data_IF_061367528492
#
_entry.id   IF_061367528492
#
_cell.length_a   1.000
_cell.length_b   1.000
_cell.length_c   1.000
_cell.angle_alpha   90.00
_cell.angle_beta   90.00
_cell.angle_gamma   90.00
#
_symmetry.space_group_name_H-M   'P 1'
#
loop_
_entity.id
_entity.type
_entity.pdbx_description
1 polymer ?
#
# COMPACT_ATOMS: atom_id res chain seq x y z
N UNK A 1 18.63 14.95 18.42
CA UNK A 1 17.40 14.54 18.86
C UNK A 1 17.14 13.36 17.49
N UNK A 2 17.09 12.07 18.46
CA UNK A 2 17.14 10.63 17.96
C UNK A 2 15.75 10.60 17.42
N UNK A 3 15.89 10.50 16.28
CA UNK A 3 14.51 10.12 15.58
C UNK A 3 13.89 8.83 16.04
N UNK A 4 12.99 8.51 16.50
CA UNK A 4 12.64 7.36 17.09
C UNK A 4 12.77 6.18 16.10
N UNK A 5 13.37 4.87 16.78
CA UNK A 5 13.98 3.91 15.50
C UNK A 5 12.49 3.13 15.05
N UNK A 6 12.47 3.23 13.36
CA UNK A 6 11.04 3.03 12.75
C UNK A 6 10.41 1.80 12.99
N UNK A 7 10.40 1.25 14.59
CA UNK A 7 10.28 -0.17 14.67
C UNK A 7 9.14 -1.04 14.36
N UNK A 8 8.31 -0.32 13.41
CA UNK A 8 7.49 -1.52 12.76
C UNK A 8 7.36 -0.14 11.11
N UNK A 9 8.14 -1.16 10.48
CA UNK A 9 7.42 -0.59 8.57
C UNK A 9 6.04 -0.70 8.47
N UNK A 10 5.62 0.74 8.61
CA UNK A 10 3.86 0.82 8.33
C UNK A 10 2.98 -0.30 7.88
N UNK A 11 3.68 -0.35 6.75
CA UNK A 11 3.09 -1.55 5.88
C UNK A 11 2.72 -2.73 6.86
N UNK A 12 3.89 -3.32 8.21
CA UNK A 12 3.74 -4.22 9.31
C UNK A 12 2.23 -3.67 9.98
N UNK A 13 1.73 -2.25 10.77
CA UNK A 13 1.05 -1.74 10.77
C UNK A 13 -0.54 -2.39 10.28
N UNK A 14 -0.40 -1.49 8.98
CA UNK A 14 -1.17 -1.76 8.14
C UNK A 14 -1.91 -3.35 7.98
N UNK A 15 -0.89 -3.95 7.80
CA UNK A 15 -1.25 -5.72 7.82
C UNK A 15 -2.20 -6.19 9.13
N UNK A 16 -1.45 -5.69 9.85
CA UNK A 16 -1.90 -5.96 11.39
C UNK A 16 -3.32 -5.36 11.62
N UNK A 17 -3.47 -4.22 11.10
CA UNK A 17 -4.74 -3.75 10.83
C UNK A 17 -5.77 -4.70 9.95
N UNK A 18 -5.24 -4.78 8.79
CA UNK A 18 -6.18 -4.97 8.33
C UNK A 18 -6.46 -7.03 8.43
N UNK A 19 -5.53 -7.52 8.82
CA UNK A 19 -6.20 -8.60 10.14
C UNK A 19 -7.32 -8.61 11.02
N UNK A 20 -6.80 -7.78 11.90
CA UNK A 20 -8.24 -7.57 12.68
C UNK A 20 -9.58 -7.40 12.09
N UNK A 21 -9.16 -6.62 11.10
CA UNK A 21 -10.58 -6.28 9.91
C UNK A 21 -11.22 -7.38 9.46
N UNK A 22 -10.32 -8.43 8.81
CA UNK A 22 -10.70 -9.83 8.08
C UNK A 22 -11.09 -10.86 9.62
N UNK A 23 -10.47 -11.17 10.68
CA UNK A 23 -10.98 -12.03 11.63
C UNK A 23 -12.32 -11.11 12.14
N UNK A 24 -12.64 -10.10 12.39
CA UNK A 24 -13.77 -9.44 12.70
C UNK A 24 -15.17 -9.62 11.93
N UNK A 25 -14.60 -9.93 11.30
CA UNK A 25 -15.99 -10.44 9.61
C UNK A 25 -15.96 -11.94 8.99
N UNK A 26 -15.28 -12.46 10.17
CA UNK A 26 -14.82 -14.27 9.59
C UNK A 26 -14.55 -14.23 7.87
N UNK A 27 -13.54 -13.60 7.52
CA UNK A 27 -12.78 -13.67 6.37
C UNK A 27 -12.35 -14.62 5.98
N UNK A 28 -12.31 -15.35 5.40
CA UNK A 28 -10.79 -16.72 4.69
C UNK A 28 -10.06 -15.74 4.36
N UNK A 29 -8.50 -16.02 4.53
CA UNK A 29 -7.74 -15.04 3.64
C UNK A 29 -6.34 -16.00 4.07
N UNK A 30 -5.45 -15.56 3.13
CA UNK A 30 -4.02 -16.40 3.55
C UNK A 30 -3.27 -14.78 3.04
N UNK A 31 -1.84 -14.50 4.07
CA UNK A 31 -1.49 -13.46 3.64
C UNK A 31 0.31 -14.41 3.19
N UNK A 32 -0.02 -13.85 1.78
CA UNK A 32 1.38 -14.30 0.61
C UNK A 32 2.57 -14.00 1.66
N UNK A 33 3.58 -15.11 2.11
CA UNK A 33 4.77 -14.87 3.12
C UNK A 33 5.86 -14.31 2.05
N UNK A 34 6.61 -13.54 2.43
CA UNK A 34 8.21 -12.67 2.37
C UNK A 34 9.13 -13.09 3.19
N UNK A 35 10.51 -12.94 2.82
CA UNK A 35 11.52 -13.35 3.34
C UNK A 35 12.14 -11.68 3.01
N UNK A 36 12.73 -11.82 5.02
CA UNK A 36 13.26 -10.39 4.82
C UNK A 36 15.65 -10.94 4.12
N UNK A 37 15.88 -9.83 4.15
CA UNK A 37 16.94 -9.90 3.58
C UNK A 37 18.47 -10.00 4.94
N UNK A 38 17.90 -9.05 5.82
CA UNK A 38 18.39 -9.66 7.17
C UNK A 38 17.68 -9.21 8.23
N UNK A 39 18.25 -9.21 9.68
CA UNK A 39 17.34 -8.79 10.78
C UNK A 39 17.68 -7.90 11.45
N UNK A 40 18.38 -6.61 10.49
CA UNK A 40 18.71 -5.41 10.67
C UNK A 40 17.50 -4.66 11.22
N UNK A 41 16.72 -4.11 11.74
CA UNK A 41 15.59 -3.63 11.80
C UNK A 41 16.10 -1.78 11.92
N UNK A 42 17.38 -1.32 11.00
CA UNK A 42 17.99 -0.53 10.67
C UNK A 42 17.88 0.13 9.22
N UNK A 43 17.29 1.26 9.34
CA UNK A 43 17.32 2.00 7.93
C UNK A 43 18.89 2.38 7.83
N UNK A 44 19.21 1.88 6.87
CA UNK A 44 20.87 1.62 6.45
C UNK A 44 20.99 3.30 5.61
N UNK A 45 20.31 3.22 4.64
CA UNK A 45 20.62 4.54 3.91
C UNK A 45 19.37 4.85 3.24
N UNK A 46 19.14 6.41 2.90
CA UNK A 46 17.44 6.56 2.58
C UNK A 46 16.48 7.12 3.32
N UNK A 47 16.31 8.07 3.56
CA UNK A 47 15.07 9.01 4.43
C UNK A 47 13.81 8.12 3.83
N UNK A 48 13.18 7.56 4.31
CA UNK A 48 11.48 7.18 4.77
C UNK A 48 11.56 5.38 4.37
N UNK A 49 12.59 4.97 3.88
CA UNK A 49 12.28 3.76 3.33
C UNK A 49 13.40 3.07 2.88
N UNK A 50 13.86 1.93 3.99
CA UNK A 50 15.25 0.67 3.02
C UNK A 50 14.19 0.28 1.98
N UNK A 51 14.74 1.18 0.99
CA UNK A 51 14.37 0.33 -0.07
C UNK A 51 14.99 -1.16 -1.09
N UNK A 52 16.20 -1.55 -0.07
CA UNK A 52 16.73 -2.54 -0.66
C UNK A 52 15.75 -3.70 0.12
N UNK A 53 15.39 -3.87 1.34
CA UNK A 53 14.25 -4.80 2.49
C UNK A 53 13.37 -4.64 1.71
N UNK A 54 12.89 -3.94 1.84
CA UNK A 54 11.51 -3.65 1.13
C UNK A 54 11.19 -4.12 -0.18
N UNK A 55 12.15 -3.91 -1.10
CA UNK A 55 11.85 -4.67 -2.19
C UNK A 55 12.12 -5.98 -2.23
N UNK A 56 13.69 -6.71 -0.94
CA UNK A 56 13.58 -8.03 -1.56
C UNK A 56 12.29 -8.74 -0.69
N UNK A 57 11.81 -8.23 0.11
CA UNK A 57 10.35 -8.79 0.93
C UNK A 57 9.14 -8.80 -0.17
N UNK A 58 8.97 -7.71 -1.04
CA UNK A 58 7.86 -7.54 -2.03
C UNK A 58 8.17 -8.74 -3.46
N UNK A 59 9.60 -8.60 -3.83
CA UNK A 59 10.13 -9.58 -4.63
C UNK A 59 9.67 -10.86 -3.97
N UNK A 60 10.15 -11.69 -2.54
CA UNK A 60 10.23 -13.06 -2.46
C UNK A 60 8.41 -13.22 -2.04
N UNK A 61 7.20 -12.19 -1.79
CA UNK A 61 6.34 -12.70 -1.44
C UNK A 61 5.41 -12.85 -2.98
N UNK A 62 6.17 -11.88 -4.37
CA UNK A 62 5.68 -12.15 -5.16
C UNK A 62 6.34 -13.44 -6.04
N UNK A 63 7.18 -14.30 -5.91
CA UNK A 63 8.00 -15.18 -5.90
C UNK A 63 7.07 -16.21 -5.51
N UNK A 64 6.20 -16.56 -3.79
CA UNK A 64 5.08 -17.42 -3.64
C UNK A 64 3.96 -17.07 -4.22
N UNK A 65 3.41 -15.82 -4.34
CA UNK A 65 2.38 -15.71 -5.25
C UNK A 65 2.33 -16.26 -6.50
N UNK A 66 3.59 -16.61 -7.41
CA UNK A 66 3.75 -17.02 -8.88
C UNK A 66 3.38 -18.52 -8.34
N UNK A 67 4.09 -19.13 -7.50
CA UNK A 67 3.80 -20.47 -6.90
C UNK A 67 2.60 -20.92 -6.75
N UNK A 68 1.48 -20.05 -6.18
CA UNK A 68 0.24 -20.20 -5.59
C UNK A 68 -0.08 -20.23 -7.04
N UNK A 69 -0.48 -19.72 -7.70
CA UNK A 69 -0.82 -19.24 -9.09
C UNK A 69 -0.61 -20.34 -10.01
N UNK A 70 0.67 -21.04 -9.89
CA UNK A 70 1.05 -21.92 -10.83
C UNK A 70 0.35 -23.70 -10.57
N UNK A 71 0.58 -23.73 -9.01
CA UNK A 71 -0.44 -24.91 -8.77
C UNK A 71 -2.31 -24.71 -8.94
N UNK A 72 -2.79 -23.59 -9.32
CA UNK A 72 -4.02 -23.86 -9.43
C UNK A 72 -4.58 -23.40 -7.50
N UNK A 73 -4.12 -23.08 -6.83
CA UNK A 73 -4.65 -22.83 -5.39
C UNK A 73 -5.22 -21.19 -5.35
N UNK A 74 -5.22 -20.40 -6.25
CA UNK A 74 -5.91 -19.50 -6.86
C UNK A 74 -6.74 -19.49 -7.67
N UNK A 75 -7.76 -19.01 -8.32
CA UNK A 75 -8.64 -19.27 -8.66
C UNK A 75 -9.53 -17.99 -9.31
N UNK A 76 -10.55 -17.65 -10.29
CA UNK A 76 -11.35 -16.58 -10.27
C UNK A 76 -12.04 -16.53 -9.44
N UNK A 77 -12.28 -17.40 -8.53
CA UNK A 77 -13.35 -16.90 -6.97
C UNK A 77 -12.79 -16.55 -6.07
N UNK A 78 -11.41 -16.11 -5.95
CA UNK A 78 -10.76 -15.64 -5.05
C UNK A 78 -10.14 -14.41 -5.23
N UNK A 79 -9.49 -13.52 -4.92
CA UNK A 79 -9.31 -12.15 -4.56
C UNK A 79 -7.70 -11.75 -4.13
N UNK A 80 -6.99 -11.45 -4.54
CA UNK A 80 -5.81 -10.93 -4.07
C UNK A 80 -6.00 -9.09 -4.33
N UNK A 81 -5.55 -9.22 -3.05
CA UNK A 81 -5.42 -7.46 -2.39
C UNK A 81 -4.04 -6.80 -1.99
N UNK A 82 -3.41 -6.25 -2.85
CA UNK A 82 -2.53 -5.60 -2.46
C UNK A 82 -2.49 -4.22 -2.02
N UNK A 83 -1.72 -4.04 -0.51
CA UNK A 83 -1.95 -3.05 0.16
C UNK A 83 -1.57 -1.54 0.22
N UNK A 84 -0.19 -1.99 -0.66
CA UNK A 84 0.75 -0.29 -1.51
C UNK A 84 0.62 -1.41 -3.40
N UNK A 85 0.47 -0.04 -4.31
CA UNK A 85 0.18 0.02 -5.23
C UNK A 85 2.04 -0.45 -6.03
N UNK A 86 2.92 -0.20 -5.16
CA UNK A 86 4.24 -0.16 -5.74
C UNK A 86 4.68 -1.43 -4.99
N UNK A 87 4.73 -2.44 -6.13
CA UNK A 87 5.11 -4.09 -5.35
C UNK A 87 6.16 -4.29 -6.66
N UNK A 88 7.55 -4.58 -6.10
CA UNK A 88 8.41 -4.90 -7.16
C UNK A 88 7.68 -6.61 -7.81
N UNK A 89 7.52 -7.14 -8.78
CA UNK A 89 7.28 -8.35 -9.32
C UNK A 89 6.11 -8.23 -9.58
N UNK A 90 5.08 -7.30 -9.66
CA UNK A 90 3.96 -6.72 -10.29
C UNK A 90 3.81 -7.22 -11.95
N UNK A 91 5.17 -6.09 -12.18
CA UNK A 91 4.85 -6.27 -13.67
C UNK A 91 4.79 -7.84 -14.32
N UNK A 92 5.11 -9.22 -13.92
CA UNK A 92 4.97 -10.54 -14.09
C UNK A 92 3.25 -10.87 -13.98
N UNK A 93 2.51 -10.29 -13.48
CA UNK A 93 0.87 -10.15 -13.33
C UNK A 93 0.11 -10.02 -14.41
N UNK A 94 0.34 -9.18 -15.60
CA UNK A 94 -0.27 -9.21 -16.94
C UNK A 94 0.52 -10.38 -18.23
N UNK A 95 1.36 -10.44 -17.92
CA UNK A 95 1.95 -11.71 -18.62
C UNK A 95 1.78 -13.22 -17.85
N UNK A 96 1.76 -13.67 -16.93
CA UNK A 96 1.01 -14.40 -16.25
C UNK A 96 -0.69 -14.77 -16.88
N UNK A 97 -1.54 -13.61 -16.08
CA UNK A 97 -2.70 -14.02 -16.23
C UNK A 97 -3.90 -13.92 -17.93
N UNK A 98 -2.65 -13.17 -18.84
CA UNK A 98 -2.94 -12.84 -19.83
C UNK A 98 -2.73 -14.58 -20.47
N UNK A 99 -2.16 -15.28 -20.44
CA UNK A 99 -1.77 -16.63 -20.76
C UNK A 99 -3.17 -17.54 -20.14
N UNK A 100 -3.18 -17.42 -18.72
CA UNK A 100 -3.95 -18.45 -17.58
C UNK A 100 -5.16 -17.97 -17.98
N UNK A 101 -5.76 -19.64 -18.17
CA UNK A 101 -7.52 -19.43 -18.46
C UNK A 101 -8.47 -18.81 -17.77
N UNK A 102 -9.75 -18.61 -17.90
CA UNK A 102 -10.49 -17.31 -17.40
C UNK A 102 -10.84 -18.27 -15.58
N UNK A 103 -11.25 -19.06 -15.50
CA UNK A 103 -11.19 -20.17 -14.35
C UNK A 103 -9.82 -19.99 -13.05
N UNK A 104 -8.69 -19.50 -13.74
CA UNK A 104 -7.70 -19.08 -12.85
C UNK A 104 -7.31 -17.74 -12.91
N UNK A 105 -8.15 -17.17 -13.44
CA UNK A 105 -8.18 -15.49 -13.21
C UNK A 105 -8.65 -14.88 -11.73
N UNK A 106 -7.99 -14.16 -10.59
CA UNK A 106 -8.37 -14.16 -9.54
C UNK A 106 -8.58 -12.66 -9.91
N UNK A 107 -9.94 -11.69 -9.04
CA UNK A 107 -10.10 -10.75 -8.98
C UNK A 107 -8.46 -10.00 -8.40
N UNK A 108 -8.17 -8.64 -8.63
CA UNK A 108 -6.63 -7.95 -8.15
C UNK A 108 -7.48 -6.75 -7.84
N UNK A 109 -7.56 -6.30 -6.13
CA UNK A 109 -7.23 -4.71 -5.84
C UNK A 109 -6.42 -4.55 -5.01
N UNK A 110 -5.80 -3.10 -6.04
CA UNK A 110 -4.86 -2.59 -6.00
C UNK A 110 -5.00 -1.04 -5.32
N UNK A 111 -4.48 -1.18 -4.26
CA UNK A 111 -4.41 0.13 -3.01
C UNK A 111 -3.53 1.48 -3.36
N UNK A 112 -4.34 2.52 -4.25
CA UNK A 112 -3.16 3.25 -4.06
C UNK A 112 -3.13 4.58 -3.12
N UNK A 113 -2.30 4.38 -2.59
CA UNK A 113 -1.89 5.67 -1.42
C UNK A 113 -1.49 6.54 -1.34
N UNK A 114 -0.53 6.95 -2.48
CA UNK A 114 -0.15 7.91 -2.97
C UNK A 114 0.44 7.37 -4.55
N UNK A 115 1.08 8.26 -5.43
CA UNK A 115 2.14 7.96 -5.95
C UNK A 115 2.26 9.42 -6.98
N UNK A 116 2.44 8.53 -8.43
CA UNK A 116 3.03 10.17 -8.99
C UNK A 116 1.41 10.81 -9.77
N UNK A 117 0.60 10.25 -9.24
CA UNK A 117 -0.67 11.08 -9.13
C UNK A 117 -0.79 11.67 -8.20
N UNK A 118 0.03 11.67 -7.03
CA UNK A 118 -0.09 12.63 -6.02
C UNK A 118 0.53 13.59 -6.35
N UNK A 119 0.56 14.96 -6.85
CA UNK A 119 2.05 15.94 -6.56
C UNK A 119 2.98 15.82 -5.73
N UNK A 120 1.98 15.62 -4.65
CA UNK A 120 2.80 15.66 -3.29
C UNK A 120 3.60 14.52 -2.82
N UNK A 121 3.39 13.89 -3.48
CA UNK A 121 4.23 12.24 -3.09
C UNK A 121 5.72 12.72 -3.27
N UNK A 122 6.87 12.00 -2.82
CA UNK A 122 8.19 12.05 -2.64
C UNK A 122 8.46 11.49 -4.00
N UNK A 123 7.99 10.80 -5.04
CA UNK A 123 8.21 10.52 -6.23
C UNK A 123 8.40 11.50 -7.36
N UNK A 124 7.93 12.94 -7.10
CA UNK A 124 8.10 14.07 -7.71
C UNK A 124 9.70 14.57 -7.30
N UNK A 125 9.98 14.60 -5.75
CA UNK A 125 11.02 15.18 -5.13
C UNK A 125 12.44 14.17 -5.89
N UNK A 126 12.02 13.18 -5.65
CA UNK A 126 13.38 12.40 -6.28
C UNK A 126 13.38 12.03 -7.63
N UNK A 127 12.40 12.94 -8.04
CA UNK A 127 12.69 12.44 -10.18
C UNK A 127 12.10 11.43 -10.52
N UNK A 128 11.40 10.13 -9.39
CA UNK A 128 10.90 9.27 -9.65
C UNK A 128 9.89 9.01 -11.04
N UNK A 129 9.23 10.28 -10.80
CA UNK A 129 7.75 10.09 -11.44
C UNK A 129 7.54 9.69 -12.76
N UNK A 130 8.31 9.73 -13.47
CA UNK A 130 8.21 9.36 -14.88
C UNK A 130 8.42 7.96 -15.08
N UNK A 131 8.94 7.11 -14.31
CA UNK A 131 9.28 6.28 -14.73
C UNK A 131 7.66 5.32 -13.44
N UNK A 132 7.42 6.03 -12.36
CA UNK A 132 5.94 5.38 -11.86
C UNK A 132 5.22 6.11 -12.34
N UNK A 133 4.59 6.84 -13.41
CA UNK A 133 4.30 6.83 -13.87
C UNK A 133 3.86 5.70 -15.01
N UNK A 134 4.85 5.29 -16.00
CA UNK A 134 4.60 4.01 -16.69
C UNK A 134 4.73 2.49 -15.92
N UNK A 135 4.61 2.40 -14.61
CA UNK A 135 4.72 1.31 -13.89
C UNK A 135 2.89 1.85 -13.20
N UNK A 136 2.20 2.69 -13.21
CA UNK A 136 0.92 2.71 -12.85
C UNK A 136 0.04 2.50 -14.17
N UNK A 137 0.71 2.97 -15.36
CA UNK A 137 -0.15 2.62 -16.73
C UNK A 137 0.28 1.45 -16.97
N UNK A 138 1.31 0.47 -16.61
CA UNK A 138 1.14 -1.37 -16.52
C UNK A 138 0.49 -1.64 -15.43
N UNK A 139 0.08 -0.91 -14.60
CA UNK A 139 -0.84 -1.95 -13.34
C UNK A 139 -2.56 -1.84 -14.21
N UNK A 140 -2.60 -1.15 -14.82
CA UNK A 140 -4.30 -0.76 -15.63
C UNK A 140 -4.19 -1.58 -16.31
N UNK A 141 -2.96 -2.41 -16.66
CA UNK A 141 -3.15 -3.68 -17.62
C UNK A 141 -3.12 -4.66 -17.04
N UNK A 142 -3.05 -5.03 -15.82
CA UNK A 142 -3.27 -6.16 -15.09
C UNK A 142 -4.90 -7.13 -14.90
N UNK A 143 -4.97 -7.93 -15.66
CA UNK A 143 -6.24 -8.59 -15.75
C UNK A 143 -7.30 -8.40 -14.47
N UNK A 144 -8.69 -8.15 -14.28
CA UNK A 144 -9.18 -7.93 -13.27
C UNK A 144 -8.71 -7.35 -12.38
N UNK A 145 -8.07 -6.01 -12.57
CA UNK A 145 -7.58 -4.93 -11.25
C UNK A 145 -8.85 -4.29 -11.72
N UNK A 146 -8.95 -3.76 -10.32
CA UNK A 146 -9.14 -3.23 -9.80
C UNK A 146 -8.81 -1.93 -8.83
N UNK A 147 -8.60 -0.43 -8.75
CA UNK A 147 -7.85 0.20 -8.21
C UNK A 147 -8.34 0.82 -6.94
N UNK A 148 -8.11 0.76 -5.47
CA UNK A 148 -9.05 1.37 -4.54
C UNK A 148 -7.91 2.50 -4.49
N UNK A 149 -8.68 3.67 -4.93
CA UNK A 149 -8.31 5.43 -4.70
C UNK A 149 -8.05 5.42 -3.22
N UNK A 150 -7.17 6.15 -2.49
CA UNK A 150 -7.36 6.54 -1.10
C UNK A 150 -8.23 8.39 -1.01
N UNK A 151 -8.35 8.85 -1.70
CA UNK A 151 -9.28 9.67 -1.88
C UNK A 151 -10.20 10.33 -3.25
N UNK A 152 -11.12 11.39 -3.18
CA UNK A 152 -11.91 11.93 -4.52
C UNK A 152 -11.09 12.60 -5.57
N UNK A 153 -9.90 13.57 -5.05
CA UNK A 153 -8.84 14.19 -5.52
C UNK A 153 -8.07 13.14 -6.45
N UNK A 154 -7.52 12.47 -5.65
CA UNK A 154 -6.70 10.77 -6.71
C UNK A 154 -7.79 10.71 -7.63
N UNK A 155 -8.95 10.43 -7.02
CA UNK A 155 -9.95 9.72 -8.57
C UNK A 155 -9.99 10.56 -9.61
N UNK A 156 -10.00 11.92 -9.07
CA UNK A 156 -10.06 13.11 -10.16
C UNK A 156 -8.42 13.12 -11.24
N UNK A 157 -7.39 12.85 -10.52
CA UNK A 157 -6.35 12.84 -11.02
C UNK A 157 -6.06 11.74 -11.83
N UNK A 158 -6.62 10.57 -11.52
CA UNK A 158 -6.36 9.48 -11.99
C UNK A 158 -7.23 9.13 -13.53
N UNK A 159 -8.02 10.14 -13.45
CA UNK A 159 -9.22 10.21 -14.66
C UNK A 159 -8.36 11.13 -15.69
N UNK A 160 -7.96 12.06 -15.23
CA UNK A 160 -7.06 13.15 -16.05
C UNK A 160 -6.22 12.12 -16.49
N UNK A 161 -5.28 11.30 -16.11
CA UNK A 161 -3.81 10.52 -16.51
C UNK A 161 -4.51 9.72 -17.48
N UNK A 162 -5.49 9.52 -17.66
CA UNK A 162 -6.57 8.35 -18.44
C UNK A 162 -6.07 7.05 -17.79
N UNK A 163 -6.24 6.80 -16.72
CA UNK A 163 -6.44 5.23 -16.11
C UNK A 163 -7.67 4.65 -16.22
N UNK A 164 -7.49 3.24 -17.24
CA UNK A 164 -8.63 2.67 -17.76
C UNK A 164 -9.26 1.38 -16.98
N UNK A 165 -8.46 0.75 -15.45
CA UNK A 165 -8.89 0.36 -14.80
C UNK A 165 -9.57 0.79 -13.93
N UNK A 166 -11.19 0.00 -13.38
CA UNK A 166 -12.08 0.72 -12.42
C UNK A 166 -11.77 1.20 -11.62
N UNK A 167 -12.25 2.30 -10.61
CA UNK A 167 -11.49 2.81 -9.59
C UNK A 167 -12.28 3.29 -8.34
N UNK A 168 -12.21 2.48 -7.55
CA UNK A 168 -12.77 2.99 -6.56
C UNK A 168 -12.37 3.92 -4.97
N UNK A 169 -12.68 5.03 -4.44
CA UNK A 169 -12.55 5.65 -3.66
C UNK A 169 -12.67 5.03 -2.09
N UNK A 170 -11.69 4.60 -1.40
CA UNK A 170 -11.49 4.10 -0.20
C UNK A 170 -11.89 5.08 1.37
N UNK A 171 -12.17 6.23 1.02
CA UNK A 171 -12.19 7.31 1.84
C UNK A 171 -10.73 7.28 3.01
N UNK A 172 -9.81 7.38 2.28
CA UNK A 172 -8.67 7.57 3.31
C UNK A 172 -7.57 6.62 3.81
N UNK A 173 -6.38 7.34 4.45
CA UNK A 173 -5.96 6.23 4.98
C UNK A 173 -6.18 5.52 6.01
N UNK A 174 -5.94 4.36 5.86
CA UNK A 174 -7.07 3.45 6.82
C UNK A 174 -6.15 3.25 7.73
N UNK A 175 -6.73 3.30 9.15
CA UNK A 175 -5.93 2.98 10.68
C UNK A 175 -7.18 2.50 11.62
N UNK A 176 -6.65 1.69 12.49
CA UNK A 176 -7.12 1.16 13.59
C UNK A 176 -7.96 1.78 14.59
N UNK A 177 -9.07 1.85 14.32
CA UNK A 177 -10.21 3.43 15.05
C UNK A 177 -9.67 2.63 16.61
N UNK A 178 -9.92 1.55 16.92
CA UNK A 178 -10.05 1.19 18.53
C UNK A 178 -8.37 1.46 18.84
N UNK A 179 -7.80 0.70 17.81
CA UNK A 179 -5.80 0.79 18.62
C UNK A 179 -5.41 2.32 18.87
N UNK A 180 -5.56 3.21 17.90
CA UNK A 180 -5.48 4.77 17.88
C UNK A 180 -6.44 5.44 19.28
N UNK A 181 -7.79 5.00 19.17
CA UNK A 181 -8.65 5.15 20.49
C UNK A 181 -7.52 4.57 21.92
N UNK A 182 -7.19 3.32 21.99
CA UNK A 182 -6.54 3.15 22.97
C UNK A 182 -5.61 3.65 23.51
N UNK A 183 -4.93 4.45 22.93
CA UNK A 183 -3.72 5.22 23.19
C UNK A 183 -3.41 6.62 23.69
N UNK A 184 -4.58 6.48 24.30
CA UNK A 184 -4.68 8.26 24.81
C UNK A 184 -6.50 8.35 25.35
N UNK A 185 -6.92 8.80 26.44
CA UNK A 185 -7.73 9.10 28.06
C UNK A 185 -8.84 9.88 26.94
N UNK A 186 -9.69 9.07 26.30
CA UNK A 186 -10.88 9.56 25.82
C UNK A 186 -11.91 10.32 26.87
N UNK A 187 -11.83 11.89 26.12
CA UNK A 187 -12.49 12.75 27.22
C UNK A 187 -13.54 13.43 26.14
N UNK A 188 -14.76 13.60 27.17
CA UNK A 188 -15.38 14.37 26.48
C UNK A 188 -15.33 15.90 25.93
N UNK A 189 -16.30 16.40 24.21
CA UNK A 189 -15.71 17.15 23.44
C UNK A 189 -15.21 18.59 24.85
N UNK A 190 -16.40 18.79 25.50
CA UNK A 190 -16.20 20.30 26.45
C UNK A 190 -15.39 20.17 27.71
N UNK A 191 -14.65 18.94 27.92
CA UNK A 191 -13.39 18.74 29.20
C UNK A 191 -12.28 18.71 28.50
N UNK A 192 -12.25 19.24 26.84
CA UNK A 192 -10.70 18.83 26.27
C UNK A 192 -10.09 20.37 26.21
N UNK A 193 -9.02 20.19 26.86
CA UNK A 193 -8.25 21.63 26.26
C UNK A 193 -8.28 21.90 25.33
N UNK A 194 -8.75 23.45 25.15
CA UNK A 194 -8.14 23.65 23.55
C UNK A 194 -6.65 24.20 23.20
N UNK A 195 -6.22 23.00 22.17
CA UNK A 195 -4.71 23.27 22.07
C UNK A 195 -5.10 22.51 20.52
N UNK A 196 -3.92 23.01 19.92
CA UNK A 196 -3.51 23.15 18.58
C UNK A 196 -2.35 22.13 18.42
N UNK A 197 -2.44 20.89 17.58
CA UNK A 197 -1.74 20.25 17.17
C UNK A 197 -1.81 19.83 16.18
N UNK A 198 -0.18 19.63 15.65
CA UNK A 198 1.00 19.48 14.35
C UNK A 198 0.70 18.40 14.28
N UNK A 199 0.71 17.36 13.21
CA UNK A 199 0.49 15.95 13.27
C UNK A 199 1.47 15.71 12.33
N UNK A 200 2.51 16.73 11.71
CA UNK A 200 3.22 16.39 10.48
C UNK A 200 4.53 16.41 10.78
N UNK A 201 5.16 15.30 10.34
CA UNK A 201 6.22 15.25 10.72
C UNK A 201 7.21 16.55 10.70
N UNK A 202 8.80 16.48 11.15
CA UNK A 202 9.49 17.78 10.74
C UNK A 202 10.56 17.13 9.73
N UNK A 203 9.66 16.79 8.77
CA UNK A 203 10.64 16.29 7.48
C UNK A 203 10.77 17.57 6.83
N UNK A 204 11.40 17.51 5.46
CA UNK A 204 11.61 18.47 4.19
C UNK A 204 10.40 17.91 3.42
N UNK A 205 9.59 17.14 3.05
CA UNK A 205 8.72 16.61 2.66
C UNK A 205 7.43 17.55 2.93
N UNK A 206 7.24 17.82 4.26
CA UNK A 206 5.91 18.45 4.95
C UNK A 206 6.21 20.08 5.19
N UNK A 207 6.89 20.42 4.65
CA UNK A 207 7.19 22.10 4.33
C UNK A 207 7.27 22.64 6.03
N UNK A 208 7.87 22.22 7.26
CA UNK A 208 7.91 22.78 8.41
C UNK A 208 7.95 24.25 9.05
N UNK A 209 8.39 24.30 7.78
CA UNK A 209 8.35 26.02 8.14
C UNK A 209 7.50 27.08 7.86
N UNK A 210 6.57 26.74 7.43
CA UNK A 210 5.38 27.44 6.37
C UNK A 210 4.70 27.86 7.84
#
# INVERSE_FOLDING_TARGET
MGLESYQARYTYQLTDWTKRAYDKRNIDYVIVPGDTIDDSEAIVTGQVLDAHGRSYFGMSQMMNLVKMLKAGEITSKDAIFFEDMFQPGMESLPYILQQTPDKYRPAIYLRCLAQAIDPDDFVHVWGMSKWMSLYEQMCNEIPNVVILASNEEMVANMRIANWKAPIYNISGLSFGKEEVQSRVEQKPFLERKNRVVFGARWDQEKQPQF
#
